data_IF_530877021985
#
_entry.id   IF_530877021985
#
_cell.length_a   1.000
_cell.length_b   1.000
_cell.length_c   1.000
_cell.angle_alpha   90.00
_cell.angle_beta   90.00
_cell.angle_gamma   90.00
#
_symmetry.space_group_name_H-M   'P 1'
#
loop_
_entity.id
_entity.type
_entity.pdbx_description
1 polymer ?
#
# COMPACT_ATOMS: atom_id res chain seq x y z
N UNK A 1 -6.35 -10.19 -30.25
CA UNK A 1 -6.65 -10.90 -29.48
C UNK A 1 -7.83 -10.06 -28.42
N UNK A 2 -9.23 -10.61 -28.00
CA UNK A 2 -9.93 -10.17 -27.33
C UNK A 2 -10.04 -10.61 -25.96
N UNK A 3 -9.88 -9.52 -25.23
CA UNK A 3 -9.64 -9.85 -23.74
C UNK A 3 -11.36 -9.84 -23.25
N UNK A 4 -11.92 -10.68 -22.31
CA UNK A 4 -13.37 -10.53 -21.65
C UNK A 4 -13.25 -8.56 -20.89
N UNK A 5 -14.49 -8.77 -20.52
CA UNK A 5 -14.86 -7.27 -20.06
C UNK A 5 -14.44 -6.94 -18.96
N UNK A 6 -14.47 -8.12 -17.58
CA UNK A 6 -13.48 -7.66 -16.38
C UNK A 6 -11.84 -7.42 -16.41
N UNK A 7 -11.31 -7.99 -17.47
CA UNK A 7 -9.84 -7.72 -17.59
C UNK A 7 -9.77 -6.66 -18.18
N UNK A 8 -10.84 -6.00 -18.66
CA UNK A 8 -10.61 -4.34 -19.83
C UNK A 8 -10.49 -4.17 -18.22
N UNK A 9 -11.67 -4.04 -17.42
CA UNK A 9 -11.73 -3.20 -16.63
C UNK A 9 -10.69 -3.28 -15.20
N UNK A 10 -10.24 -4.32 -15.48
CA UNK A 10 -9.18 -4.83 -13.99
C UNK A 10 -7.71 -3.91 -14.59
N UNK A 11 -7.38 -4.16 -15.88
CA UNK A 11 -6.38 -3.34 -16.52
C UNK A 11 -6.24 -1.81 -16.55
N UNK A 12 -7.84 -1.19 -16.92
CA UNK A 12 -7.89 0.16 -16.57
C UNK A 12 -8.34 0.75 -15.25
N UNK A 13 -8.30 -0.31 -14.18
CA UNK A 13 -8.06 0.31 -13.24
C UNK A 13 -6.86 0.33 -12.35
N UNK A 14 -6.13 -0.69 -12.63
CA UNK A 14 -4.73 -0.65 -12.23
C UNK A 14 -3.83 0.21 -12.94
N UNK A 15 -3.99 0.61 -13.77
CA UNK A 15 -3.51 2.09 -14.70
C UNK A 15 -3.58 2.81 -13.87
N UNK A 16 -5.03 3.57 -13.57
CA UNK A 16 -5.38 5.04 -12.42
C UNK A 16 -4.38 4.56 -11.48
N UNK A 17 -4.66 3.66 -10.38
CA UNK A 17 -3.41 3.52 -9.85
C UNK A 17 -2.48 3.79 -10.02
N UNK A 18 -1.90 3.11 -10.84
CA UNK A 18 -0.10 3.71 -11.36
C UNK A 18 0.08 5.00 -11.68
N UNK A 19 -1.03 5.31 -12.40
CA UNK A 19 -0.82 7.06 -12.62
C UNK A 19 -0.73 7.95 -11.05
N UNK A 20 -2.04 7.67 -10.77
CA UNK A 20 -2.21 8.06 -8.95
C UNK A 20 -1.42 7.61 -8.14
N UNK A 21 -0.07 6.69 -8.22
CA UNK A 21 1.45 6.42 -7.37
C UNK A 21 2.00 7.22 -7.71
N UNK A 22 2.39 7.53 -9.24
CA UNK A 22 3.78 8.10 -9.89
C UNK A 22 3.26 9.57 -9.62
N UNK A 23 2.00 10.36 -9.43
CA UNK A 23 2.13 11.59 -9.33
C UNK A 23 2.06 11.68 -7.73
N UNK A 24 1.80 11.03 -7.08
CA UNK A 24 1.75 11.61 -5.67
C UNK A 24 2.90 10.98 -4.98
N UNK A 25 4.14 10.50 -5.40
CA UNK A 25 5.09 9.68 -4.92
C UNK A 25 6.04 10.98 -3.99
N UNK A 26 6.15 10.58 -2.42
CA UNK A 26 6.87 11.65 -2.47
C UNK A 26 8.53 10.82 -1.57
N UNK A 27 9.34 11.83 -1.73
CA UNK A 27 10.92 10.78 -1.21
C UNK A 27 10.97 9.91 -2.25
N UNK A 28 11.21 9.88 -3.00
CA UNK A 28 11.67 8.85 -3.81
C UNK A 28 11.82 7.57 -3.71
N UNK A 29 10.40 7.27 -3.44
CA UNK A 29 10.15 5.77 -2.96
C UNK A 29 10.64 4.61 -4.75
N UNK A 30 10.02 5.42 -5.60
CA UNK A 30 9.90 4.65 -7.07
C UNK A 30 11.50 5.09 -7.52
N UNK A 31 12.78 5.59 -7.14
CA UNK A 31 13.65 6.06 -7.58
C UNK A 31 14.00 4.71 -8.04
N UNK A 32 14.32 5.12 -9.64
CA UNK A 32 15.35 4.02 -10.14
C UNK A 32 14.37 2.64 -10.71
N UNK A 33 13.09 3.13 -10.50
CA UNK A 33 11.35 2.31 -11.08
C UNK A 33 11.04 2.64 -12.22
N UNK A 34 11.19 1.51 -13.35
CA UNK A 34 10.01 1.99 -14.71
C UNK A 34 8.69 2.37 -14.37
N UNK A 35 7.73 2.56 -14.86
CA UNK A 35 6.19 2.30 -14.85
C UNK A 35 6.08 0.77 -14.92
N UNK A 36 6.62 -0.12 -15.82
CA UNK A 36 6.33 -1.14 -15.54
C UNK A 36 6.63 -2.11 -14.21
N UNK A 37 7.44 -1.38 -13.63
CA UNK A 37 7.89 -2.04 -12.26
C UNK A 37 6.76 -1.49 -11.42
N UNK A 38 6.33 -0.48 -11.42
CA UNK A 38 5.57 0.17 -10.48
C UNK A 38 3.80 -0.45 -11.24
N UNK A 39 3.66 -0.97 -12.11
CA UNK A 39 2.38 -1.68 -12.70
C UNK A 39 2.52 -2.82 -12.15
N UNK A 40 3.44 -3.75 -12.19
CA UNK A 40 3.75 -5.11 -11.12
C UNK A 40 3.39 -5.16 -9.88
N UNK A 41 4.10 -4.47 -9.06
CA UNK A 41 3.88 -3.90 -7.88
C UNK A 41 2.31 -3.83 -7.59
N UNK A 42 1.74 -2.65 -8.61
CA UNK A 42 0.19 -2.62 -8.41
C UNK A 42 -0.44 -3.90 -8.79
N UNK A 43 -0.33 -4.55 -9.60
CA UNK A 43 -1.49 -5.90 -10.16
C UNK A 43 -1.15 -6.77 -9.03
N UNK A 44 -0.05 -6.99 -8.20
CA UNK A 44 0.80 -8.19 -7.36
C UNK A 44 -0.38 -7.63 -6.28
N UNK A 45 -0.38 -6.30 -5.45
CA UNK A 45 -1.61 -6.06 -4.85
C UNK A 45 -2.87 -6.40 -4.75
N UNK A 46 -3.18 -5.83 -6.10
CA UNK A 46 -4.87 -6.12 -6.49
C UNK A 46 -4.73 -7.89 -6.74
N UNK A 47 -4.52 -8.56 -7.09
CA UNK A 47 -4.46 -9.63 -6.78
C UNK A 47 -4.47 -10.37 -5.77
N UNK A 48 -3.51 -9.90 -4.83
CA UNK A 48 -3.99 -10.41 -3.04
C UNK A 48 -5.08 -9.69 -2.26
N UNK A 49 -4.97 -9.28 -3.23
CA UNK A 49 -6.38 -8.14 -2.32
C UNK A 49 -5.59 -7.72 -1.02
N UNK A 50 -4.41 -7.36 -1.29
CA UNK A 50 -3.78 -5.87 -0.70
C UNK A 50 -3.55 -4.72 -0.75
N UNK A 51 -4.66 -4.48 -1.52
CA UNK A 51 -4.85 -2.81 -2.17
C UNK A 51 -5.71 -2.42 -1.77
N UNK A 52 -6.03 -1.12 -0.99
CA UNK A 52 -6.65 -0.37 -1.06
C UNK A 52 -7.07 0.84 -1.77
N UNK A 53 -8.14 1.53 -1.95
CA UNK A 53 -8.08 2.88 -2.96
C UNK A 53 -9.45 3.65 -2.47
N UNK A 54 -8.68 4.94 -1.84
CA UNK A 54 -9.71 5.99 -1.49
C UNK A 54 -10.00 6.80 -2.42
N UNK A 55 -11.46 7.10 -3.11
CA UNK A 55 -11.70 7.70 -3.95
C UNK A 55 -13.10 8.54 -4.09
N UNK A 56 -13.43 9.92 -4.84
CA UNK A 56 -14.56 10.62 -4.62
C UNK A 56 -15.61 9.79 -5.44
N UNK A 57 -16.95 10.45 -4.79
CA UNK A 57 -17.94 9.77 -5.78
C UNK A 57 -17.94 9.86 -7.11
N UNK A 58 -17.05 10.49 -7.53
CA UNK A 58 -16.62 10.92 -9.02
C UNK A 58 -15.11 9.70 -9.43
N UNK A 59 -15.44 9.26 -8.58
CA UNK A 59 -14.55 7.92 -9.20
C UNK A 59 -13.17 8.42 -9.27
N UNK A 60 -12.99 9.37 -8.83
CA UNK A 60 -11.19 10.09 -9.00
C UNK A 60 -10.52 9.40 -7.63
N UNK A 61 -9.20 9.16 -7.82
CA UNK A 61 -8.67 8.65 -6.86
C UNK A 61 -8.08 9.54 -6.13
N UNK A 62 -7.88 9.37 -4.42
CA UNK A 62 -7.56 10.40 -3.56
C UNK A 62 -6.69 9.91 -2.67
N UNK A 63 -6.34 8.25 -2.80
CA UNK A 63 -5.88 7.68 -1.63
C UNK A 63 -5.28 6.48 -2.14
N UNK A 64 -3.82 5.83 -2.48
CA UNK A 64 -3.73 4.35 -2.21
C UNK A 64 -2.86 3.64 -1.38
N UNK A 65 -2.71 2.34 -0.45
CA UNK A 65 -2.19 1.81 0.07
C UNK A 65 -2.31 0.51 0.15
N UNK A 66 -0.84 -0.49 0.11
CA UNK A 66 -0.76 -1.58 -0.08
C UNK A 66 0.17 -1.67 1.03
N UNK A 67 -0.12 -2.82 1.09
CA UNK A 67 0.81 -3.75 2.41
C UNK A 67 0.84 -5.16 2.00
N UNK A 68 2.17 -5.61 2.48
CA UNK A 68 2.75 -7.19 2.52
C UNK A 68 2.35 -7.95 4.12
N UNK A 69 1.98 -9.01 4.10
CA UNK A 69 1.92 -9.61 5.61
C UNK A 69 3.65 -10.39 5.43
N UNK A 70 3.88 -10.35 6.70
CA UNK A 70 5.53 -11.13 6.62
C UNK A 70 5.57 -11.32 8.39
N UNK A 71 7.13 -11.89 8.59
CA UNK A 71 7.56 -11.85 9.78
C UNK A 71 8.66 -10.32 9.99
N UNK A 72 8.60 -10.52 11.46
CA UNK A 72 9.24 -8.73 11.79
C UNK A 72 10.91 -9.10 11.27
N UNK A 73 11.31 -10.01 11.14
CA UNK A 73 12.74 -9.96 9.99
C UNK A 73 13.03 -10.21 8.79
N UNK A 74 11.70 -10.31 8.17
CA UNK A 74 11.63 -10.42 6.91
C UNK A 74 11.55 -9.24 6.23
N UNK A 75 11.36 -8.11 7.06
CA UNK A 75 10.94 -6.53 6.43
C UNK A 75 11.55 -5.90 5.26
N UNK A 76 12.74 -6.03 5.87
CA UNK A 76 13.93 -5.35 5.10
C UNK A 76 13.94 -6.03 3.18
N UNK A 77 13.70 -7.46 3.47
CA UNK A 77 14.03 -8.48 2.55
C UNK A 77 12.88 -8.11 1.00
N UNK A 78 11.53 -7.42 1.54
CA UNK A 78 10.57 -7.07 0.37
C UNK A 78 11.24 -6.36 -0.40
N UNK A 79 12.20 -5.05 0.26
CA UNK A 79 12.59 -4.10 -1.07
C UNK A 79 13.26 -4.35 -2.22
N UNK A 80 14.39 -5.68 -1.40
CA UNK A 80 15.83 -6.00 -2.43
C UNK A 80 15.06 -7.52 -2.89
N UNK A 81 14.62 -8.12 -2.28
CA UNK A 81 14.15 -9.94 -3.12
C UNK A 81 12.82 -10.44 -2.95
N UNK A 82 12.16 -9.28 -3.01
CA UNK A 82 10.96 -9.63 -3.43
C UNK A 82 10.34 -11.10 -2.83
N UNK A 83 10.64 -10.97 -1.23
CA UNK A 83 9.98 -12.35 -0.85
C UNK A 83 8.52 -12.31 -1.04
N UNK A 84 7.78 -13.85 -0.78
CA UNK A 84 6.99 -14.06 -0.76
C UNK A 84 6.17 -13.13 0.06
N UNK A 85 4.15 -13.05 0.04
CA UNK A 85 3.55 -12.51 1.08
C UNK A 85 3.81 -13.80 2.06
N UNK A 86 3.36 -13.54 3.51
CA UNK A 86 3.18 -14.99 4.44
C UNK A 86 2.27 -14.00 5.13
N UNK A 87 1.02 -15.46 4.44
CA UNK A 87 -0.19 -14.35 5.52
C UNK A 87 -0.53 -15.24 6.98
N UNK A 88 0.50 -15.85 7.38
CA UNK A 88 0.15 -16.26 8.86
C UNK A 88 1.69 -15.36 9.31
N UNK A 89 2.00 -14.98 8.91
CA UNK A 89 3.32 -14.03 9.89
C UNK A 89 2.51 -13.03 10.71
N UNK A 90 3.68 -12.48 11.65
CA UNK A 90 3.41 -11.77 12.86
C UNK A 90 3.71 -10.56 12.92
N UNK A 91 4.03 -9.62 11.43
CA UNK A 91 3.82 -8.19 11.15
C UNK A 91 3.16 -8.15 9.77
N UNK A 92 2.69 -6.26 9.62
CA UNK A 92 2.62 -6.10 8.44
C UNK A 92 3.69 -5.30 8.19
N UNK A 93 4.11 -5.16 6.40
CA UNK A 93 4.58 -4.03 6.29
C UNK A 93 3.67 -3.25 5.17
N UNK A 94 3.65 -2.03 6.10
CA UNK A 94 3.58 -0.94 5.06
C UNK A 94 3.90 -0.43 4.03
N UNK A 95 3.77 -1.06 2.96
CA UNK A 95 5.07 -0.88 1.73
C UNK A 95 4.50 0.46 0.81
N UNK A 96 3.32 0.84 0.47
CA UNK A 96 2.95 2.32 0.26
C UNK A 96 2.09 2.71 0.40
N UNK A 97 1.92 4.47 0.47
CA UNK A 97 0.77 4.86 1.62
C UNK A 97 0.97 6.46 0.48
N UNK A 98 -0.12 6.58 -0.73
CA UNK A 98 -0.20 7.95 -0.97
C UNK A 98 -1.05 8.22 -0.88
N UNK A 99 -1.12 9.48 -0.77
CA UNK A 99 -2.53 10.36 -0.07
C UNK A 99 -2.83 12.01 -0.67
N UNK A 100 -3.83 12.12 -1.17
CA UNK A 100 -4.12 13.39 -1.53
C UNK A 100 -4.55 14.33 0.07
N UNK A 101 -3.88 14.81 1.28
CA UNK A 101 -4.16 14.90 2.01
C UNK A 101 -5.14 14.55 3.71
N UNK A 102 -5.12 14.99 4.50
CA UNK A 102 -5.46 14.18 6.10
C UNK A 102 -6.72 13.38 5.76
N UNK A 103 -7.48 13.72 5.18
CA UNK A 103 -9.09 13.35 5.31
C UNK A 103 -8.87 11.44 4.35
N UNK A 104 -8.14 11.77 3.00
CA UNK A 104 -7.54 10.55 2.39
C UNK A 104 -7.03 9.48 3.39
N UNK A 105 -6.01 9.76 3.55
CA UNK A 105 -5.16 9.27 4.72
C UNK A 105 -5.80 8.14 6.06
N UNK A 106 -6.93 9.30 6.57
CA UNK A 106 -7.97 8.97 7.76
C UNK A 106 -9.26 7.74 7.33
N UNK A 107 -9.45 7.81 6.19
CA UNK A 107 -10.39 7.02 5.65
C UNK A 107 -9.58 5.04 4.96
N UNK A 108 -8.47 6.04 4.15
CA UNK A 108 -7.48 4.63 4.10
C UNK A 108 -7.20 3.74 5.44
N UNK A 109 -6.89 4.18 6.25
CA UNK A 109 -6.46 3.72 7.44
C UNK A 109 -7.84 2.98 8.33
N UNK A 110 -8.90 3.70 8.48
CA UNK A 110 -9.93 3.17 8.87
C UNK A 110 -10.40 1.68 7.97
N UNK A 111 -10.32 1.66 6.42
CA UNK A 111 -10.87 0.98 5.69
C UNK A 111 -9.42 -0.73 5.85
N UNK A 112 -8.54 -0.04 6.34
CA UNK A 112 -7.35 -1.30 6.58
C UNK A 112 -8.29 -2.14 7.95
N UNK A 113 -7.94 -1.15 8.49
CA UNK A 113 -8.49 -1.80 9.89
C UNK A 113 -9.62 -2.89 10.13
N UNK A 114 -10.86 -1.90 8.96
CA UNK A 114 -11.91 -3.14 8.83
C UNK A 114 -11.40 -3.76 8.01
N UNK A 115 -10.72 -3.98 7.48
CA UNK A 115 -10.47 -5.41 6.23
C UNK A 115 -9.21 -6.22 6.98
N UNK A 116 -8.69 -5.86 7.91
CA UNK A 116 -7.47 -6.31 8.80
C UNK A 116 -7.54 -6.05 10.10
N UNK A 117 -8.44 -6.49 10.83
CA UNK A 117 -8.46 -5.91 12.31
C UNK A 117 -6.98 -6.78 13.33
N UNK A 118 -6.91 -7.92 12.68
CA UNK A 118 -5.27 -8.11 13.20
C UNK A 118 -4.35 -7.44 13.60
N UNK A 119 -4.47 -5.91 12.66
CA UNK A 119 -3.15 -5.40 12.09
C UNK A 119 -3.04 -4.14 13.93
N UNK A 120 -4.25 -4.38 14.68
CA UNK A 120 -4.17 -3.85 15.86
C UNK A 120 -3.42 -4.54 16.78
N UNK A 121 -3.10 -5.66 16.56
CA UNK A 121 -2.49 -6.67 17.47
C UNK A 121 -0.55 -7.06 16.46
N UNK A 122 -1.04 -7.28 15.28
CA UNK A 122 0.56 -7.67 14.84
C UNK A 122 1.53 -6.14 14.59
N UNK A 123 2.87 -6.90 14.29
CA UNK A 123 4.10 -5.54 13.89
C UNK A 123 3.35 -4.57 12.99
N UNK A 124 3.63 -3.49 13.05
CA UNK A 124 3.54 -2.52 11.80
C UNK A 124 5.39 -2.21 11.45
N UNK A 125 5.47 -2.24 10.38
CA UNK A 125 6.60 -1.86 10.06
C UNK A 125 6.19 -0.93 9.13
N UNK A 126 7.03 0.19 8.52
CA UNK A 126 7.12 0.93 7.37
C UNK A 126 8.70 1.17 7.58
N UNK A 127 8.36 2.19 6.00
CA UNK A 127 10.00 2.88 5.76
C UNK A 127 9.83 4.11 5.62
N UNK A 128 10.56 4.83 6.07
CA UNK A 128 10.74 6.42 6.19
C UNK A 128 11.98 7.12 5.00
N UNK A 129 11.18 7.46 3.54
CA UNK A 129 12.78 8.04 2.64
C UNK A 129 13.01 9.38 3.29
N UNK A 130 14.15 9.44 4.22
CA UNK A 130 14.70 10.73 3.76
C UNK A 130 15.83 10.64 3.50
N UNK A 131 16.22 11.89 3.05
CA UNK A 131 18.13 12.44 2.54
C UNK A 131 18.51 11.10 1.60
N UNK A 132 17.58 10.27 0.86
CA UNK A 132 18.15 9.26 0.10
C UNK A 132 17.77 7.81 0.42
N UNK A 133 17.90 7.76 1.47
CA UNK A 133 18.17 6.72 2.66
C UNK A 133 16.39 6.03 3.64
N UNK A 134 16.40 4.84 2.79
CA UNK A 134 14.70 4.30 4.03
C UNK A 134 15.03 4.35 5.44
N UNK A 135 14.32 4.50 6.49
CA UNK A 135 14.49 4.03 7.30
C UNK A 135 13.48 3.34 8.19
N UNK A 136 13.90 2.34 8.68
CA UNK A 136 12.21 1.17 9.17
C UNK A 136 12.21 1.71 10.66
N UNK A 137 10.67 2.02 10.62
CA UNK A 137 9.64 2.19 11.29
C UNK A 137 8.66 1.06 12.03
N UNK A 138 8.92 1.40 13.25
CA UNK A 138 7.64 0.40 14.27
C UNK A 138 6.77 1.14 13.83
N UNK A 139 5.46 1.34 13.72
CA UNK A 139 4.38 2.13 14.66
C UNK A 139 3.31 1.31 15.67
N UNK A 140 3.25 2.00 16.23
CA UNK A 140 2.75 1.53 17.24
C UNK A 140 0.78 1.80 17.30
N UNK A 141 0.33 0.75 17.94
CA UNK A 141 -1.15 0.12 17.95
C UNK A 141 -1.83 1.81 19.00
N UNK A 142 -1.43 2.23 19.26
CA UNK A 142 -2.27 3.65 19.86
C UNK A 142 -2.41 4.82 19.11
N UNK A 143 -1.31 4.72 18.09
CA UNK A 143 -2.01 5.88 16.41
C UNK A 143 -2.87 5.36 16.14
N UNK A 144 -3.08 3.97 15.75
CA UNK A 144 -4.17 3.13 15.19
C UNK A 144 -5.45 3.42 15.57
N UNK A 145 -5.34 3.20 16.92
CA UNK A 145 -6.71 3.52 17.82
C UNK A 145 -6.92 4.95 18.20
N UNK A 146 -5.95 5.74 17.92
CA UNK A 146 -6.51 7.12 17.93
C UNK A 146 -7.42 7.74 16.76
N UNK A 147 -7.13 6.78 15.60
CA UNK A 147 -7.42 7.36 13.98
C UNK A 147 -9.02 6.89 13.60
N UNK A 148 -9.08 5.79 14.78
CA UNK A 148 -10.19 4.89 14.80
C UNK A 148 -11.56 5.93 15.35
N UNK A 149 -10.54 6.62 16.24
CA UNK A 149 -11.69 7.22 17.75
C UNK A 149 -12.05 8.43 17.56
N UNK A 150 -11.24 9.35 16.09
CA UNK A 150 -11.86 10.29 15.32
C UNK A 150 -12.91 9.62 14.61
#
# INVERSE_FOLDING_TARGET
MVFPFWQIEAIAFINKVVDFCIEHENGKVFDGWDEEMIRLIVAYHWAKQTLLVHHNADETIKGVFMWYNCNKDDGWNFINNWEPDREDGDSIFMAFLFSEGKDSFKELTKDFINKCPEVLTKNKIGLRYRSGFPKRINYSNKLFKKIINN
#
